data_IF_909099922360
#
_entry.id   IF_909099922360
#
_cell.length_a   1.000
_cell.length_b   1.000
_cell.length_c   1.000
_cell.angle_alpha   90.00
_cell.angle_beta   90.00
_cell.angle_gamma   90.00
#
_symmetry.space_group_name_H-M   'P 1'
#
loop_
_entity.id
_entity.type
_entity.pdbx_description
1 polymer ?
#
# COMPACT_ATOMS: atom_id res chain seq x y z
N UNK A 1 -18.72 -9.21 -0.20
CA UNK A 1 -18.85 -9.84 0.59
C UNK A 1 -21.23 -9.99 0.54
N UNK A 2 -21.46 -9.09 0.42
CA UNK A 2 -22.75 -9.57 0.30
C UNK A 2 -23.65 -10.22 -0.46
N UNK A 3 -22.72 -10.43 -1.72
CA UNK A 3 -23.11 -11.31 -2.65
C UNK A 3 -22.91 -12.43 -2.32
N UNK A 4 -21.16 -13.16 -1.64
CA UNK A 4 -20.62 -14.28 -1.12
C UNK A 4 -21.63 -14.64 -0.05
N UNK A 5 -22.20 -13.79 0.93
CA UNK A 5 -23.36 -14.34 1.94
C UNK A 5 -24.46 -15.31 0.80
N UNK A 6 -25.08 -14.27 0.34
CA UNK A 6 -26.51 -14.84 -0.08
C UNK A 6 -26.06 -16.40 -1.14
N UNK A 7 -24.85 -15.90 -1.62
CA UNK A 7 -24.62 -17.19 -2.78
C UNK A 7 -24.38 -18.62 -1.57
N UNK A 8 -23.49 -17.92 -0.45
CA UNK A 8 -23.48 -19.32 0.23
C UNK A 8 -24.90 -19.70 1.15
N UNK A 9 -25.52 -18.98 1.44
CA UNK A 9 -26.66 -18.80 1.59
C UNK A 9 -27.53 -20.47 1.18
N UNK A 10 -27.56 -19.59 -0.07
CA UNK A 10 -28.57 -20.54 -1.44
C UNK A 10 -27.70 -22.10 -1.32
N UNK A 11 -26.07 -22.02 -1.28
CA UNK A 11 -25.25 -23.52 -1.72
C UNK A 11 -25.51 -24.07 -0.24
N UNK A 12 -25.78 -23.43 1.24
CA UNK A 12 -26.27 -23.97 1.74
C UNK A 12 -27.71 -24.91 2.30
N UNK A 13 -28.38 -23.85 1.76
CA UNK A 13 -29.73 -24.75 1.42
C UNK A 13 -30.25 -25.78 0.31
N UNK A 14 -28.87 -25.97 -1.03
CA UNK A 14 -29.12 -26.35 -2.09
C UNK A 14 -28.20 -26.74 -2.15
N UNK A 15 -27.27 -27.43 -2.15
CA UNK A 15 -26.07 -28.28 -3.16
C UNK A 15 -25.97 -28.52 -4.39
N UNK A 16 -25.33 -27.72 -5.31
CA UNK A 16 -25.42 -27.70 -6.75
C UNK A 16 -24.09 -27.03 -7.52
N UNK A 17 -23.80 -27.90 -8.51
CA UNK A 17 -23.26 -27.01 -9.97
C UNK A 17 -23.36 -25.29 -9.91
N UNK A 18 -24.53 -24.78 -10.09
CA UNK A 18 -24.57 -23.66 -10.44
C UNK A 18 -24.37 -22.49 -9.41
N UNK A 19 -24.94 -23.13 -8.02
CA UNK A 19 -24.28 -22.32 -7.22
C UNK A 19 -22.52 -22.27 -7.11
N UNK A 20 -21.99 -23.42 -6.86
CA UNK A 20 -21.15 -23.61 -6.77
C UNK A 20 -19.97 -22.81 -7.53
N UNK A 21 -20.73 -22.67 -9.13
CA UNK A 21 -19.46 -22.00 -10.06
C UNK A 21 -19.99 -20.59 -9.54
N UNK A 22 -20.95 -19.79 -9.49
CA UNK A 22 -21.26 -18.60 -8.84
C UNK A 22 -20.76 -18.25 -7.45
N UNK A 23 -20.19 -19.18 -6.48
CA UNK A 23 -19.71 -18.67 -5.35
C UNK A 23 -18.05 -19.00 -5.30
N UNK A 24 -17.72 -19.75 -6.57
CA UNK A 24 -16.05 -19.52 -7.02
C UNK A 24 -15.67 -18.62 -7.73
N UNK A 25 -16.66 -17.69 -8.83
CA UNK A 25 -16.67 -16.50 -9.13
C UNK A 25 -16.63 -15.02 -8.19
N UNK A 26 -17.80 -15.60 -7.28
CA UNK A 26 -17.22 -14.38 -6.41
C UNK A 26 -16.70 -14.40 -5.34
N UNK A 27 -16.28 -15.73 -4.86
CA UNK A 27 -14.68 -16.17 -4.29
C UNK A 27 -13.22 -15.31 -4.61
N UNK A 28 -13.11 -15.48 -6.07
CA UNK A 28 -12.15 -15.49 -6.44
C UNK A 28 -12.37 -13.56 -6.77
N UNK A 29 -13.66 -13.15 -7.00
CA UNK A 29 -13.76 -11.32 -7.11
C UNK A 29 -13.76 -10.77 -5.99
N UNK A 30 -13.74 -11.37 -5.00
CA UNK A 30 -13.62 -11.56 -3.80
C UNK A 30 -12.47 -11.30 -2.73
N UNK A 31 -10.97 -11.74 -3.45
CA UNK A 31 -9.61 -11.81 -3.39
C UNK A 31 -8.81 -10.60 -4.08
N UNK A 32 -9.48 -10.98 -5.22
CA UNK A 32 -9.12 -9.45 -6.72
C UNK A 32 -9.45 -8.55 -5.70
N UNK A 33 -10.52 -7.87 -5.00
CA UNK A 33 -10.82 -6.66 -5.08
C UNK A 33 -10.40 -6.33 -3.63
N UNK A 34 -9.86 -7.08 -2.68
CA UNK A 34 -8.79 -7.54 -1.44
C UNK A 34 -8.22 -8.43 -0.82
N UNK A 35 -7.21 -8.56 -0.62
CA UNK A 35 -6.54 -9.78 -0.02
C UNK A 35 -7.80 -9.72 1.71
N UNK A 36 -8.24 -9.35 2.48
CA UNK A 36 -8.81 -9.62 3.41
C UNK A 36 -10.16 -10.40 2.83
N UNK A 37 -10.95 -10.40 1.82
CA UNK A 37 -11.79 -11.42 1.59
C UNK A 37 -11.42 -13.24 1.93
N UNK A 38 -9.98 -13.33 1.80
CA UNK A 38 -9.58 -14.45 2.51
C UNK A 38 -10.11 -14.62 3.95
N UNK A 39 -10.48 -13.67 4.65
CA UNK A 39 -10.99 -13.58 6.10
C UNK A 39 -12.18 -14.24 5.81
N UNK A 40 -13.02 -13.49 5.08
CA UNK A 40 -14.57 -13.45 4.85
C UNK A 40 -14.77 -15.02 4.67
N UNK A 41 -13.82 -15.76 3.49
CA UNK A 41 -14.35 -17.09 3.19
C UNK A 41 -13.68 -17.96 4.53
N UNK A 42 -12.81 -17.64 4.95
CA UNK A 42 -12.23 -18.37 6.12
C UNK A 42 -13.15 -18.52 7.62
N UNK A 43 -13.45 -17.50 7.69
CA UNK A 43 -15.09 -17.84 8.71
C UNK A 43 -15.91 -18.37 8.34
N UNK A 44 -16.41 -18.24 7.14
CA UNK A 44 -17.33 -19.41 6.61
C UNK A 44 -17.15 -20.91 7.11
N UNK A 45 -15.79 -21.19 6.02
CA UNK A 45 -15.39 -22.37 6.35
C UNK A 45 -15.35 -23.07 7.96
N UNK A 46 -14.37 -22.01 8.90
CA UNK A 46 -14.28 -22.18 10.41
C UNK A 46 -15.78 -21.99 10.74
N UNK A 47 -16.81 -21.26 10.59
CA UNK A 47 -17.88 -21.88 10.96
C UNK A 47 -18.73 -22.78 11.18
N UNK A 48 -18.32 -23.54 9.66
CA UNK A 48 -18.90 -24.93 9.34
C UNK A 48 -17.94 -25.81 8.63
N UNK A 49 -16.89 -26.59 9.23
CA UNK A 49 -16.45 -27.70 8.33
C UNK A 49 -16.45 -28.79 8.27
N UNK A 50 -18.18 -28.42 8.51
CA UNK A 50 -18.92 -29.71 7.52
C UNK A 50 -18.61 -29.99 5.94
N UNK A 51 -18.26 -28.57 5.78
CA UNK A 51 -18.42 -27.82 3.64
C UNK A 51 -17.16 -28.75 3.66
N UNK A 52 -16.08 -29.02 3.93
CA UNK A 52 -14.84 -30.09 3.87
C UNK A 52 -15.39 -31.32 3.32
N UNK A 53 -16.76 -31.83 3.91
CA UNK A 53 -17.14 -33.18 3.26
C UNK A 53 -18.05 -33.15 1.71
N UNK A 54 -18.35 -31.78 1.57
CA UNK A 54 -18.71 -32.13 0.18
C UNK A 54 -17.85 -31.60 -1.12
N UNK A 55 -18.13 -32.60 -2.09
CA UNK A 55 -17.28 -32.57 -3.22
C UNK A 55 -17.25 -31.14 -4.54
N UNK A 56 -18.42 -30.15 -4.00
CA UNK A 56 -18.89 -28.98 -4.70
C UNK A 56 -17.98 -28.33 -4.06
N UNK A 57 -17.46 -28.36 -2.56
CA UNK A 57 -16.95 -27.26 -2.09
C UNK A 57 -15.40 -27.27 -2.77
N UNK A 58 -14.50 -28.72 -2.40
CA UNK A 58 -13.47 -28.68 -3.48
C UNK A 58 -13.63 -28.07 -5.03
N UNK A 59 -14.40 -28.39 -5.61
CA UNK A 59 -15.04 -27.99 -7.02
C UNK A 59 -14.80 -26.12 -6.79
N UNK A 60 -15.55 -25.25 -5.72
CA UNK A 60 -15.75 -24.02 -5.29
C UNK A 60 -14.11 -23.58 -5.63
N UNK A 61 -13.04 -24.76 -4.44
CA UNK A 61 -11.94 -24.05 -4.12
C UNK A 61 -10.98 -24.16 -5.65
N UNK A 62 -10.57 -25.13 -6.19
CA UNK A 62 -10.10 -25.32 -7.18
C UNK A 62 -10.38 -24.21 -8.69
N UNK A 63 -12.08 -23.84 -9.18
CA UNK A 63 -12.36 -23.01 -9.52
C UNK A 63 -11.49 -21.50 -9.15
N UNK A 64 -11.87 -21.62 -8.18
CA UNK A 64 -10.93 -20.22 -7.21
C UNK A 64 -9.71 -19.56 -7.98
N UNK A 65 -9.01 -20.82 -7.41
CA UNK A 65 -7.65 -21.01 -7.66
C UNK A 65 -7.36 -20.77 -8.94
N UNK A 66 -7.69 -21.55 -9.94
CA UNK A 66 -7.78 -21.73 -11.22
C UNK A 66 -8.34 -19.94 -12.01
N UNK A 67 -8.76 -19.15 -11.60
CA UNK A 67 -9.04 -18.20 -11.92
C UNK A 67 -7.96 -17.06 -11.54
N UNK A 68 -7.96 -17.49 -10.26
CA UNK A 68 -6.78 -16.27 -9.22
C UNK A 68 -5.49 -16.94 -10.06
N UNK A 69 -5.06 -17.46 -10.84
CA UNK A 69 -3.46 -17.97 -11.09
C UNK A 69 -3.13 -16.99 -12.20
N UNK A 70 -3.66 -16.08 -12.68
CA UNK A 70 -3.42 -15.04 -13.76
C UNK A 70 -2.90 -14.28 -12.72
N UNK A 71 -3.43 -13.50 -11.68
CA UNK A 71 -2.88 -12.72 -10.69
C UNK A 71 -1.73 -13.60 -9.81
N UNK A 72 -1.43 -14.68 -9.64
CA UNK A 72 -0.47 -15.08 -9.20
C UNK A 72 0.79 -15.10 -9.86
N UNK A 73 0.60 -15.62 -11.40
CA UNK A 73 1.49 -15.02 -12.25
C UNK A 73 1.99 -13.73 -12.23
N UNK A 74 1.33 -12.87 -12.39
CA UNK A 74 1.38 -11.60 -12.76
C UNK A 74 2.56 -10.78 -11.39
N UNK A 75 2.27 -12.06 -9.95
CA UNK A 75 2.48 -11.10 -8.79
C UNK A 75 4.47 -12.13 -9.10
N UNK A 76 4.31 -12.99 -9.55
CA UNK A 76 5.69 -13.96 -9.59
C UNK A 76 6.38 -13.02 -10.85
N UNK A 77 6.04 -12.70 -11.65
CA UNK A 77 7.00 -11.98 -13.10
C UNK A 77 7.69 -10.65 -12.30
N UNK A 78 6.74 -10.10 -11.64
CA UNK A 78 6.58 -8.72 -10.89
C UNK A 78 7.66 -8.62 -9.18
N UNK A 79 7.84 -10.28 -8.89
CA UNK A 79 8.67 -10.15 -7.56
C UNK A 79 7.75 -10.08 -6.23
N UNK A 80 6.70 -10.48 -6.56
CA UNK A 80 5.91 -10.22 -5.33
C UNK A 80 5.40 -9.10 -5.06
N UNK A 81 4.97 -8.03 -5.54
CA UNK A 81 5.20 -6.65 -4.53
C UNK A 81 3.64 -6.26 -3.46
N UNK A 82 2.73 -7.61 -3.70
CA UNK A 82 1.61 -7.54 -2.80
C UNK A 82 2.35 -8.01 -1.73
N UNK A 83 2.96 -9.18 -1.63
CA UNK A 83 3.27 -9.97 -0.79
C UNK A 83 4.54 -9.10 0.47
N UNK A 84 5.34 -8.19 -0.51
CA UNK A 84 6.47 -7.59 -0.12
C UNK A 84 5.33 -6.81 0.93
N UNK A 85 4.95 -5.66 0.22
CA UNK A 85 3.99 -4.64 1.14
C UNK A 85 3.38 -5.20 2.21
N UNK A 86 2.93 -6.62 2.01
CA UNK A 86 1.94 -6.50 3.70
C UNK A 86 2.54 -7.39 4.83
N UNK A 87 3.99 -8.01 4.16
CA UNK A 87 4.77 -8.93 5.12
C UNK A 87 5.98 -8.37 6.02
N UNK A 88 6.83 -7.02 4.70
CA UNK A 88 8.14 -6.81 4.82
C UNK A 88 7.88 -5.35 4.92
N UNK A 89 7.61 -4.40 4.25
CA UNK A 89 7.25 -2.94 4.11
C UNK A 89 6.37 -2.39 4.26
N UNK A 90 5.19 -2.82 5.52
CA UNK A 90 4.23 -2.20 6.31
C UNK A 90 4.52 -2.49 7.67
N UNK A 91 5.62 -3.44 8.18
CA UNK A 91 5.40 -3.64 9.36
C UNK A 91 6.61 -3.88 10.16
N UNK A 92 6.92 -2.22 10.52
CA UNK A 92 8.07 -2.19 11.27
C UNK A 92 7.93 -1.73 12.94
N UNK A 93 7.46 -0.56 12.67
CA UNK A 93 6.37 -0.20 14.01
C UNK A 93 6.56 -1.04 15.29
N UNK A 94 6.99 -1.02 16.53
CA UNK A 94 6.96 -1.14 17.64
C UNK A 94 5.34 -1.31 18.05
N UNK A 95 4.59 -2.08 18.85
CA UNK A 95 3.53 -1.56 18.97
C UNK A 95 3.24 0.11 20.19
N UNK A 96 2.43 1.07 19.84
CA UNK A 96 1.78 1.74 20.54
C UNK A 96 -0.11 1.65 20.84
N UNK A 97 -0.02 1.57 21.91
CA UNK A 97 -1.72 2.02 22.54
C UNK A 97 -2.59 2.52 21.74
N UNK A 98 -2.16 3.34 21.09
CA UNK A 98 -2.82 4.56 20.33
C UNK A 98 -3.13 3.12 18.66
N UNK A 99 -2.54 2.37 18.87
CA UNK A 99 -3.20 1.25 17.86
C UNK A 99 -4.61 0.88 17.90
N UNK A 100 -4.46 0.48 19.19
CA UNK A 100 -5.26 0.00 20.06
C UNK A 100 -6.65 1.05 20.01
N UNK A 101 -6.07 1.64 20.67
CA UNK A 101 -7.77 3.13 21.03
C UNK A 101 -8.22 3.08 19.70
N UNK A 102 -7.55 3.60 18.44
CA UNK A 102 -8.29 4.20 17.74
C UNK A 102 -8.52 2.72 16.54
N UNK A 103 -7.99 1.63 16.97
CA UNK A 103 -9.16 0.76 16.69
C UNK A 103 -10.43 0.73 16.83
N UNK A 104 -10.20 0.89 18.41
CA UNK A 104 -11.98 0.68 19.32
C UNK A 104 -12.97 2.01 18.62
N UNK A 105 -12.14 3.11 18.14
CA UNK A 105 -12.06 4.36 18.09
C UNK A 105 -13.20 3.93 16.33
N UNK A 106 -12.47 3.03 15.93
CA UNK A 106 -12.67 3.26 14.08
C UNK A 106 -13.87 1.96 14.06
N UNK A 107 -14.14 1.29 15.02
CA UNK A 107 -14.91 0.28 15.31
C UNK A 107 -16.38 1.14 15.53
N UNK A 108 -16.34 2.34 16.15
CA UNK A 108 -17.87 2.79 16.53
C UNK A 108 -17.78 4.07 15.43
N UNK A 109 -16.95 4.15 14.43
CA UNK A 109 -17.09 5.38 13.35
C UNK A 109 -17.77 4.72 12.41
N UNK A 110 -17.00 3.58 12.32
CA UNK A 110 -17.45 2.71 10.55
C UNK A 110 -18.49 1.49 11.25
N UNK A 111 -19.04 1.18 12.32
CA UNK A 111 -20.46 0.13 12.90
C UNK A 111 -21.37 1.44 12.58
N UNK A 112 -21.72 2.40 11.76
CA UNK A 112 -22.08 3.39 12.00
C UNK A 112 -22.39 4.06 13.71
N UNK A 113 -21.65 5.85 14.24
CA UNK A 113 -21.62 5.67 15.53
C UNK A 113 -22.51 4.92 16.42
N UNK A 114 -24.11 4.90 15.65
CA UNK A 114 -25.04 3.84 16.44
C UNK A 114 -25.38 2.50 16.51
N UNK A 115 -26.25 2.77 15.29
CA UNK A 115 -26.86 1.31 14.53
C UNK A 115 -25.67 0.65 14.57
N UNK A 116 -24.43 0.36 13.97
CA UNK A 116 -24.01 -1.13 13.92
C UNK A 116 -23.53 -1.66 14.70
N UNK A 117 -23.37 -0.75 15.98
CA UNK A 117 -22.92 -1.36 17.58
C UNK A 117 -23.87 -2.13 17.98
N UNK A 118 -25.03 -1.68 17.89
CA UNK A 118 -26.24 -2.07 18.55
C UNK A 118 -26.45 -3.71 17.53
N UNK A 119 -26.06 -3.56 16.48
CA UNK A 119 -26.64 -4.56 15.69
C UNK A 119 -25.53 -5.78 15.73
N UNK A 120 -24.19 -5.34 15.82
CA UNK A 120 -23.31 -6.40 16.10
C UNK A 120 -23.34 -6.87 17.96
N UNK A 121 -23.49 -6.11 18.92
CA UNK A 121 -24.00 -6.67 20.19
C UNK A 121 -25.25 -7.87 19.50
N UNK A 122 -26.45 -7.74 19.66
CA UNK A 122 -27.27 -8.15 19.53
C UNK A 122 -27.24 -9.77 18.43
N UNK A 123 -26.19 -9.44 17.37
CA UNK A 123 -25.71 -10.81 16.45
C UNK A 123 -24.94 -11.25 17.57
N UNK A 124 -23.82 -10.82 17.95
CA UNK A 124 -23.25 -11.41 18.89
C UNK A 124 -23.66 -12.11 20.20
N UNK A 125 -24.84 -11.88 21.00
CA UNK A 125 -25.34 -12.45 22.27
C UNK A 125 -26.36 -13.60 21.06
N UNK A 126 -27.37 -13.49 20.08
CA UNK A 126 -27.84 -14.41 19.45
C UNK A 126 -27.43 -15.78 19.50
N UNK A 127 -27.98 -16.90 20.02
CA UNK A 127 -27.63 -18.41 19.67
C UNK A 127 -28.22 -18.51 18.18
N UNK A 128 -27.27 -19.26 17.18
CA UNK A 128 -27.01 -18.99 15.63
C UNK A 128 -28.91 -20.39 15.54
N UNK A 129 -29.61 -19.95 15.32
CA UNK A 129 -30.65 -21.18 14.58
C UNK A 129 -30.29 -22.18 13.83
N UNK A 130 -28.89 -21.44 12.62
CA UNK A 130 -28.52 -22.63 11.38
C UNK A 130 -27.40 -22.46 11.24
N UNK A 131 -26.96 -23.21 10.46
CA UNK A 131 -25.57 -23.34 10.07
C UNK A 131 -25.11 -21.32 9.06
N UNK A 132 -25.93 -20.76 8.75
CA UNK A 132 -25.71 -19.52 7.64
C UNK A 132 -25.51 -18.79 9.11
N UNK A 133 -26.38 -18.70 9.91
CA UNK A 133 -26.61 -17.66 11.05
C UNK A 133 -25.33 -17.81 12.48
N UNK A 134 -24.98 -19.20 12.39
CA UNK A 134 -23.43 -19.33 12.72
C UNK A 134 -22.14 -18.99 11.67
N UNK A 135 -22.11 -18.70 10.25
CA UNK A 135 -21.49 -18.21 9.80
C UNK A 135 -21.57 -16.49 9.99
N UNK A 136 -22.21 -15.97 10.14
CA UNK A 136 -22.59 -14.44 10.08
C UNK A 136 -21.94 -14.14 11.55
N UNK A 137 -22.52 -14.80 12.67
CA UNK A 137 -21.80 -14.69 13.89
C UNK A 137 -20.78 -14.68 13.96
N UNK A 138 -19.69 -16.00 13.26
CA UNK A 138 -18.48 -16.15 13.00
C UNK A 138 -17.37 -14.72 12.38
N UNK A 139 -18.69 -14.62 11.28
CA UNK A 139 -17.98 -13.22 10.38
C UNK A 139 -17.78 -12.26 11.31
N UNK A 140 -18.81 -11.60 11.88
CA UNK A 140 -18.89 -10.52 12.95
C UNK A 140 -18.18 -10.67 13.91
N UNK A 141 -18.06 -11.72 14.61
CA UNK A 141 -16.93 -11.90 15.55
C UNK A 141 -15.31 -12.34 15.17
N UNK A 142 -15.27 -12.66 14.24
CA UNK A 142 -13.93 -13.29 13.80
C UNK A 142 -12.91 -11.82 12.95
N UNK A 143 -14.05 -11.47 12.72
CA UNK A 143 -13.27 -10.30 12.12
C UNK A 143 -12.80 -8.73 13.23
N UNK A 144 -13.76 -8.79 13.95
CA UNK A 144 -13.68 -7.61 15.15
C UNK A 144 -12.34 -8.41 16.46
N UNK A 145 -12.35 -9.81 16.06
CA UNK A 145 -10.94 -10.32 16.90
C UNK A 145 -9.59 -10.08 15.92
N UNK A 146 -9.57 -10.47 15.09
CA UNK A 146 -8.30 -10.99 14.04
C UNK A 146 -7.91 -9.12 13.73
N UNK A 147 -8.54 -8.39 13.66
CA UNK A 147 -8.22 -7.32 13.53
C UNK A 147 -8.01 -6.25 14.52
N UNK A 148 -8.58 -6.20 15.89
CA UNK A 148 -7.90 -6.43 17.29
C UNK A 148 -6.43 -6.96 17.71
N UNK A 149 -6.39 -8.60 17.12
CA UNK A 149 -5.28 -8.65 17.36
C UNK A 149 -4.08 -8.07 16.74
N UNK A 150 -4.65 -7.65 15.31
CA UNK A 150 -3.33 -7.22 14.14
C UNK A 150 -2.96 -5.70 14.80
N UNK A 151 -3.63 -5.13 15.73
CA UNK A 151 -3.52 -3.80 16.07
C UNK A 151 -2.00 -4.10 17.09
N UNK A 152 -1.52 -5.19 17.87
CA UNK A 152 -0.77 -5.36 18.70
C UNK A 152 0.82 -5.53 17.42
N UNK A 153 0.17 -6.19 16.13
CA UNK A 153 1.72 -5.97 14.99
C UNK A 153 1.56 -4.57 14.28
N UNK A 154 0.45 -3.52 14.50
CA UNK A 154 0.90 -2.40 14.12
C UNK A 154 -0.06 -1.64 13.60
N UNK A 155 -0.86 -0.46 13.48
CA UNK A 155 -1.55 -0.06 12.63
C UNK A 155 -2.68 -0.62 11.84
N UNK A 156 -3.61 -0.79 12.68
CA UNK A 156 -5.31 -0.92 11.65
C UNK A 156 -5.95 0.11 10.90
N UNK A 157 -5.79 -0.22 9.95
CA UNK A 157 -7.43 1.20 9.08
C UNK A 157 -8.83 0.82 8.97
N UNK A 158 -9.35 2.28 9.50
CA UNK A 158 -11.02 2.13 10.11
C UNK A 158 -12.10 1.31 9.18
N UNK A 159 -11.40 1.17 7.91
CA UNK A 159 -12.06 0.58 7.14
C UNK A 159 -11.82 -1.06 6.87
N UNK A 160 -11.10 -1.71 7.60
CA UNK A 160 -11.12 -3.22 7.30
C UNK A 160 -12.06 -3.78 8.49
N UNK A 161 -12.58 -3.36 9.03
CA UNK A 161 -13.89 -3.71 9.80
C UNK A 161 -14.88 -3.73 9.09
N UNK A 162 -15.13 -3.04 7.98
CA UNK A 162 -16.61 -2.34 7.20
C UNK A 162 -16.97 -3.72 6.30
N UNK A 163 -16.67 -5.00 6.18
CA UNK A 163 -17.06 -6.24 5.90
C UNK A 163 -17.98 -6.87 6.94
N UNK A 164 -17.77 -6.89 8.18
CA UNK A 164 -18.22 -7.00 9.04
C UNK A 164 -19.46 -6.72 9.59
N UNK A 165 -19.75 -5.49 8.84
CA UNK A 165 -21.26 -4.53 9.20
C UNK A 165 -22.09 -5.53 8.71
N UNK A 166 -21.82 -5.83 7.53
CA UNK A 166 -23.17 -6.60 6.62
C UNK A 166 -23.44 -8.01 7.72
N UNK A 167 -22.89 -8.85 7.86
CA UNK A 167 -23.54 -9.59 8.93
C UNK A 167 -23.78 -9.64 10.17
N UNK A 168 -23.32 -8.31 10.69
CA UNK A 168 -23.81 -7.67 12.49
C UNK A 168 -25.17 -7.23 11.43
N UNK A 169 -25.28 -6.38 10.93
CA UNK A 169 -26.96 -6.35 10.26
C UNK A 169 -27.98 -6.82 10.24
N UNK A 170 -27.78 -8.30 9.29
CA UNK A 170 -28.35 -9.09 8.93
C UNK A 170 -29.55 -10.04 10.38
N UNK A 171 -28.50 -10.46 11.11
CA UNK A 171 -28.65 -10.57 12.11
C UNK A 171 -29.31 -9.94 13.23
N UNK A 172 -28.71 -8.65 13.55
CA UNK A 172 -28.94 -7.52 14.36
C UNK A 172 -30.25 -7.01 14.52
N UNK A 173 -30.68 -6.82 12.75
CA UNK A 173 -31.71 -5.83 12.43
C UNK A 173 -32.91 -6.95 12.89
N UNK A 174 -33.23 -7.86 12.38
CA UNK A 174 -34.00 -9.48 12.68
C UNK A 174 -34.76 -9.53 13.99
N UNK A 175 -33.11 -9.27 15.02
CA UNK A 175 -33.24 -9.32 16.62
C UNK A 175 -34.23 -8.11 16.98
N UNK A 176 -33.76 -7.23 16.07
CA UNK A 176 -34.68 -5.69 17.06
C UNK A 176 -35.72 -5.31 16.45
N UNK A 177 -36.85 -5.57 15.03
CA UNK A 177 -37.31 -5.65 14.04
C UNK A 177 -38.63 -5.56 14.89
N UNK A 178 -38.80 -6.08 16.02
CA UNK A 178 -40.40 -6.29 16.26
C UNK A 178 -40.30 -5.84 18.26
N UNK A 179 -39.35 -5.10 18.19
CA UNK A 179 -38.89 -4.48 19.46
C UNK A 179 -39.95 -3.06 19.26
N UNK A 180 -40.18 -2.51 20.31
CA UNK A 180 -41.13 -1.18 20.32
C UNK A 180 -40.51 -0.25 20.54
N UNK A 181 -38.78 -0.18 21.05
CA UNK A 181 -37.89 0.60 21.11
C UNK A 181 -37.11 1.03 19.98
N UNK A 182 -37.33 -0.24 18.73
CA UNK A 182 -36.43 -0.02 17.50
C UNK A 182 -36.93 0.54 16.32
N UNK A 183 -37.94 1.44 16.11
CA UNK A 183 -38.59 2.63 15.36
C UNK A 183 -38.07 4.22 16.05
N UNK A 184 -37.53 3.99 16.57
CA UNK A 184 -37.66 5.51 17.27
C UNK A 184 -36.18 5.22 17.27
N UNK A 185 -35.79 4.26 18.23
CA UNK A 185 -33.92 4.11 18.36
C UNK A 185 -33.29 4.07 16.29
N UNK A 186 -33.85 3.93 15.39
CA UNK A 186 -33.42 3.71 14.37
C UNK A 186 -33.64 4.92 13.44
N UNK A 187 -34.78 5.72 13.75
CA UNK A 187 -34.98 7.35 13.55
C UNK A 187 -34.25 8.40 14.23
N UNK A 188 -33.35 7.88 15.23
CA UNK A 188 -32.65 9.09 15.91
C UNK A 188 -30.90 8.20 15.40
N UNK A 189 -30.81 6.95 15.54
CA UNK A 189 -29.88 6.66 14.89
C UNK A 189 -29.58 7.42 12.93
N UNK A 190 -30.25 7.18 12.44
CA UNK A 190 -30.53 7.64 10.92
C UNK A 190 -30.09 9.37 11.43
N UNK A 191 -30.97 10.29 11.92
CA UNK A 191 -30.84 11.31 12.47
C UNK A 191 -29.19 11.79 12.35
N UNK A 192 -28.65 11.35 13.56
CA UNK A 192 -27.53 11.68 14.09
C UNK A 192 -26.54 11.51 13.02
N UNK A 193 -26.71 9.73 12.36
CA UNK A 193 -25.54 9.81 11.04
C UNK A 193 -25.78 11.01 10.44
N UNK A 194 -27.02 10.81 9.54
CA UNK A 194 -26.73 11.73 8.26
C UNK A 194 -26.42 13.48 8.84
N UNK A 195 -26.55 13.79 10.50
CA UNK A 195 -26.12 15.25 10.77
C UNK A 195 -24.75 14.71 10.67
N UNK A 196 -23.97 14.03 11.43
CA UNK A 196 -22.41 13.61 11.28
C UNK A 196 -21.59 13.17 9.86
N UNK A 197 -22.38 12.68 9.33
CA UNK A 197 -21.97 12.72 7.92
C UNK A 197 -22.14 14.04 6.96
N UNK A 198 -23.47 14.48 7.36
CA UNK A 198 -23.39 16.08 6.74
C UNK A 198 -22.25 16.74 7.13
N UNK A 199 -22.05 17.31 8.57
CA UNK A 199 -21.22 17.57 8.71
C UNK A 199 -19.83 17.20 8.13
N UNK A 200 -19.15 16.53 8.12
CA UNK A 200 -18.28 15.94 7.96
C UNK A 200 -17.95 15.96 6.08
N UNK A 201 -19.01 16.02 5.49
CA UNK A 201 -19.39 16.25 3.91
C UNK A 201 -19.29 17.54 4.09
N UNK A 202 -19.45 18.61 4.30
CA UNK A 202 -19.42 19.91 4.28
C UNK A 202 -18.23 20.48 4.68
N UNK A 203 -17.39 20.00 5.61
CA UNK A 203 -16.05 20.42 5.74
C UNK A 203 -15.12 19.81 5.11
N UNK A 204 -15.23 18.48 4.48
CA UNK A 204 -14.62 17.58 2.99
C UNK A 204 -14.92 18.93 1.76
N UNK A 205 -15.76 19.49 2.24
CA UNK A 205 -16.04 20.18 0.83
C UNK A 205 -15.62 21.89 1.27
N UNK A 206 -15.63 22.72 2.12
CA UNK A 206 -15.29 23.63 2.51
C UNK A 206 -14.44 23.76 3.83
N UNK A 207 -13.29 24.55 3.52
CA UNK A 207 -12.11 24.49 4.43
C UNK A 207 -12.34 25.37 5.00
N UNK A 208 -13.17 25.62 6.81
CA UNK A 208 -13.38 26.59 7.23
C UNK A 208 -12.97 25.93 8.79
N UNK A 209 -12.23 25.31 9.06
CA UNK A 209 -11.31 24.76 10.12
C UNK A 209 -10.43 25.24 10.24
N UNK A 210 -9.50 25.60 11.59
CA UNK A 210 -8.14 25.84 11.55
C UNK A 210 -7.00 24.92 11.05
N UNK A 211 -6.17 25.41 11.02
CA UNK A 211 -4.97 24.86 10.83
C UNK A 211 -4.19 23.93 12.02
N UNK A 212 -4.41 22.92 12.00
CA UNK A 212 -4.00 21.52 12.92
C UNK A 212 -3.74 20.94 12.36
N UNK A 213 -2.39 20.01 13.65
CA UNK A 213 -2.14 18.45 12.69
C UNK A 213 -3.66 17.60 12.73
N UNK A 214 -4.74 17.88 13.37
CA UNK A 214 -5.67 16.93 13.61
C UNK A 214 -6.54 16.84 12.32
N UNK A 215 -6.60 18.27 11.74
CA UNK A 215 -7.50 18.34 10.43
C UNK A 215 -5.98 18.60 9.13
N UNK A 216 -4.83 18.07 9.44
CA UNK A 216 -4.12 18.37 8.34
C UNK A 216 -4.38 17.53 7.30
N UNK A 217 -4.59 16.28 7.31
CA UNK A 217 -5.26 15.30 6.35
C UNK A 217 -5.70 15.69 5.39
N UNK A 218 -7.16 16.17 5.82
CA UNK A 218 -8.24 16.78 4.80
C UNK A 218 -7.55 17.77 3.79
N UNK A 219 -6.84 18.79 4.94
CA UNK A 219 -6.32 19.88 4.14
C UNK A 219 -4.94 19.61 2.88
N UNK A 220 -4.34 18.83 3.38
CA UNK A 220 -3.51 18.34 2.55
C UNK A 220 -3.84 17.61 1.59
N UNK A 221 -5.02 16.74 1.65
CA UNK A 221 -5.38 15.65 1.00
C UNK A 221 -6.56 16.41 0.00
N UNK A 222 -7.09 17.04 0.50
CA UNK A 222 -8.64 17.57 -0.11
C UNK A 222 -9.07 18.41 -0.27
N UNK A 223 -8.60 19.65 0.51
CA UNK A 223 -8.77 21.13 -0.17
C UNK A 223 -7.73 21.80 -1.22
N UNK A 224 -8.13 23.13 -1.58
CA UNK A 224 -7.32 23.48 -2.54
C UNK A 224 -6.32 22.74 -3.79
N UNK A 225 -7.12 21.33 -3.97
CA UNK A 225 -5.89 19.88 -4.83
C UNK A 225 -5.84 21.13 -6.16
N UNK A 226 -7.46 20.94 -6.81
CA UNK A 226 -7.59 21.57 -7.97
C UNK A 226 -6.88 22.59 -8.04
N UNK A 227 -6.62 23.67 -7.29
CA UNK A 227 -5.80 25.09 -7.49
C UNK A 227 -4.10 24.94 -7.39
N UNK A 228 -3.70 23.68 -6.63
CA UNK A 228 -2.79 23.29 -6.40
C UNK A 228 -2.12 22.98 -7.47
N UNK A 229 -2.81 22.02 -8.24
CA UNK A 229 -2.66 21.47 -9.79
C UNK A 229 -1.87 22.59 -10.46
N UNK A 230 -3.23 23.57 -10.67
CA UNK A 230 -2.75 25.01 -11.71
C UNK A 230 -1.57 25.25 -11.18
N UNK A 231 -1.46 25.88 -10.40
CA UNK A 231 -0.30 26.59 -9.54
C UNK A 231 1.11 25.50 -9.96
N UNK A 232 1.05 24.40 -9.59
CA UNK A 232 2.47 23.61 -10.05
C UNK A 232 2.52 23.85 -11.35
N UNK A 233 1.18 23.98 -12.33
CA UNK A 233 1.64 23.56 -13.74
C UNK A 233 1.61 25.09 -13.97
N UNK A 234 1.04 26.12 -13.84
CA UNK A 234 1.93 27.49 -14.39
C UNK A 234 3.49 27.33 -14.17
N UNK A 235 4.30 26.64 -13.19
CA UNK A 235 5.77 26.90 -13.20
C UNK A 235 6.38 25.57 -14.36
N UNK A 236 5.24 24.02 -14.48
CA UNK A 236 5.82 23.31 -15.23
C UNK A 236 6.03 23.59 -16.94
N UNK A 237 4.42 24.41 -17.35
CA UNK A 237 4.08 25.06 -18.65
C UNK A 237 3.87 23.47 -18.92
N UNK A 238 4.59 23.14 -20.29
CA UNK A 238 3.90 21.81 -21.29
C UNK A 238 5.05 21.16 -20.78
N UNK A 239 6.14 20.79 -19.73
CA UNK A 239 7.28 19.74 -20.11
C UNK A 239 5.95 19.05 -18.45
N UNK A 240 6.61 17.80 -19.28
CA UNK A 240 5.92 16.59 -17.55
C UNK A 240 6.49 16.90 -16.18
N UNK A 241 5.89 16.60 -15.47
CA UNK A 241 6.30 16.73 -14.00
C UNK A 241 6.61 15.41 -12.92
N UNK A 242 7.81 15.43 -12.44
CA UNK A 242 8.56 14.30 -11.57
C UNK A 242 7.71 14.42 -10.01
N UNK A 243 6.65 14.14 -9.15
CA UNK A 243 6.83 14.17 -7.57
C UNK A 243 7.24 13.21 -7.21
N UNK A 244 8.59 13.72 -5.77
CA UNK A 244 9.57 12.68 -5.69
C UNK A 244 8.54 11.31 -4.24
N UNK A 245 8.78 10.21 -4.39
CA UNK A 245 7.86 9.64 -3.14
C UNK A 245 6.52 10.11 -3.20
N UNK A 246 5.94 10.76 -4.05
CA UNK A 246 4.61 11.17 -4.01
C UNK A 246 3.61 11.21 -5.12
N UNK A 247 2.97 9.67 -5.27
CA UNK A 247 2.28 9.27 -6.38
C UNK A 247 0.57 9.80 -6.08
N UNK A 248 0.38 10.28 -5.01
CA UNK A 248 -1.10 11.00 -4.99
C UNK A 248 -0.78 12.07 -5.85
N UNK A 249 0.45 12.85 -5.87
CA UNK A 249 0.82 14.27 -6.64
C UNK A 249 0.62 14.35 -7.96
N UNK A 250 0.91 12.89 -8.10
CA UNK A 250 0.62 12.93 -9.77
C UNK A 250 -0.15 12.36 -10.14
N UNK A 251 -0.88 11.72 -9.45
CA UNK A 251 -2.21 11.22 -9.92
C UNK A 251 -3.51 12.91 -9.74
N UNK A 252 -3.32 13.38 -9.12
CA UNK A 252 -4.07 14.98 -8.74
C UNK A 252 -3.45 15.73 -9.97
N UNK A 253 -2.38 15.77 -10.15
CA UNK A 253 -1.78 16.85 -11.30
C UNK A 253 -2.54 16.42 -12.76
N UNK A 254 -2.39 14.65 -13.09
CA UNK A 254 -2.68 14.48 -14.09
C UNK A 254 -4.33 15.01 -14.16
N UNK A 255 -4.88 14.46 -13.29
CA UNK A 255 -6.75 14.40 -12.88
C UNK A 255 -7.23 16.08 -13.24
N UNK A 256 -6.06 16.98 -12.35
CA UNK A 256 -6.55 18.20 -12.80
C UNK A 256 -5.74 18.73 -13.64
N UNK A 257 -5.42 18.67 -14.14
CA UNK A 257 -4.44 19.32 -15.79
C UNK A 257 -4.74 18.33 -16.93
N UNK A 258 -4.31 17.32 -16.91
CA UNK A 258 -4.55 16.11 -17.71
C UNK A 258 -3.05 16.42 -18.55
N UNK A 259 -2.15 16.67 -17.76
CA UNK A 259 -0.60 16.74 -18.36
C UNK A 259 -0.04 15.79 -17.15
N UNK A 260 0.91 15.25 -18.55
CA UNK A 260 2.07 14.08 -17.66
C UNK A 260 2.55 14.39 -16.61
N UNK A 261 2.71 13.66 -15.75
CA UNK A 261 3.06 13.09 -14.41
C UNK A 261 3.50 12.15 -13.57
N UNK A 262 4.67 11.63 -12.78
CA UNK A 262 5.11 10.58 -12.03
C UNK A 262 5.26 10.54 -11.00
N UNK A 263 5.52 9.49 -9.77
CA UNK A 263 5.57 9.71 -9.01
C UNK A 263 7.38 8.95 -8.79
N UNK A 264 8.14 9.50 -9.18
CA UNK A 264 10.03 9.38 -9.07
C UNK A 264 10.32 8.60 -7.48
N UNK A 265 9.86 7.51 -7.53
CA UNK A 265 10.76 6.90 -6.49
C UNK A 265 11.79 6.02 -6.19
N UNK A 266 12.34 6.41 -4.46
CA UNK A 266 13.86 6.55 -4.13
C UNK A 266 13.87 5.52 -2.99
N UNK A 267 14.76 5.14 -2.18
CA UNK A 267 14.66 4.18 -1.30
C UNK A 267 14.23 4.72 -0.18
N UNK A 268 14.25 6.21 0.06
CA UNK A 268 13.18 6.24 1.50
C UNK A 268 12.46 5.97 1.48
N UNK A 269 11.42 6.14 -0.24
CA UNK A 269 9.88 6.09 0.24
C UNK A 269 10.04 4.39 -0.39
N UNK A 270 8.84 4.19 -1.01
CA UNK A 270 8.16 3.07 -1.40
C UNK A 270 7.76 2.99 -2.82
N UNK A 271 7.99 1.57 -3.57
CA UNK A 271 7.50 1.55 -5.08
C UNK A 271 5.67 1.86 -4.75
N UNK A 272 5.36 2.01 -6.08
CA UNK A 272 4.03 2.16 -6.28
C UNK A 272 3.96 2.15 -7.89
N UNK A 273 2.79 2.30 -8.00
CA UNK A 273 2.17 1.87 -9.78
C UNK A 273 2.83 2.41 -10.77
N UNK A 274 3.50 3.58 -10.63
CA UNK A 274 4.79 3.89 -11.22
C UNK A 274 6.12 3.69 -11.35
N UNK A 275 6.32 2.92 -10.84
CA UNK A 275 7.54 1.97 -10.61
C UNK A 275 7.17 0.62 -11.41
N UNK A 276 5.95 0.51 -11.65
CA UNK A 276 5.43 -0.74 -13.00
C UNK A 276 5.08 -0.31 -14.23
N UNK A 277 4.18 0.72 -14.26
CA UNK A 277 4.20 1.68 -15.15
C UNK A 277 5.00 2.43 -16.18
N UNK A 278 4.93 1.85 -17.30
CA UNK A 278 5.37 2.44 -18.49
C UNK A 278 5.99 4.31 -18.47
N UNK A 279 5.00 4.62 -17.79
CA UNK A 279 5.28 6.52 -17.41
C UNK A 279 6.45 6.67 -17.53
N UNK A 280 7.06 6.07 -16.35
CA UNK A 280 8.53 6.54 -16.41
C UNK A 280 9.69 6.59 -17.60
N UNK A 281 8.89 5.84 -18.59
CA UNK A 281 10.29 5.72 -19.41
C UNK A 281 9.67 6.82 -20.96
N UNK A 282 8.63 7.20 -20.36
CA UNK A 282 7.83 7.97 -21.47
C UNK A 282 8.70 9.70 -21.29
N UNK A 283 9.04 9.79 -20.08
CA UNK A 283 9.73 11.24 -19.46
C UNK A 283 11.44 10.90 -20.17
N UNK A 284 12.06 9.70 -20.35
CA UNK A 284 13.65 10.03 -20.53
C UNK A 284 13.54 10.49 -21.48
N UNK A 285 14.50 11.57 -21.28
CA UNK A 285 15.05 12.32 -22.44
C UNK A 285 14.45 13.70 -22.79
N UNK A 286 13.53 13.68 -21.95
CA UNK A 286 12.98 15.35 -21.97
C UNK A 286 12.71 15.89 -20.93
N UNK A 287 12.79 17.76 -21.35
CA UNK A 287 13.00 18.13 -19.88
C UNK A 287 11.84 18.12 -18.83
N UNK A 288 12.08 17.71 -17.23
CA UNK A 288 10.62 17.22 -16.65
C UNK A 288 11.01 18.44 -15.25
N UNK A 289 10.30 18.97 -14.89
CA UNK A 289 10.23 19.83 -13.49
C UNK A 289 10.28 18.57 -12.50
N UNK A 290 11.11 18.20 -11.60
CA UNK A 290 11.37 17.67 -10.26
C UNK A 290 10.61 18.75 -9.66
N UNK A 291 9.77 17.72 -8.58
CA UNK A 291 9.21 18.34 -7.59
C UNK A 291 9.41 17.59 -6.23
N UNK A 292 10.56 18.29 -5.21
CA UNK A 292 11.32 17.20 -4.24
C UNK A 292 10.04 16.82 -3.20
N UNK A 293 9.81 15.93 -2.24
CA UNK A 293 9.45 15.70 -1.21
C UNK A 293 10.22 16.05 0.40
N UNK A 294 11.56 16.94 0.17
CA UNK A 294 12.06 17.46 1.35
C UNK A 294 12.71 18.80 0.56
N UNK A 295 13.28 19.76 1.56
CA UNK A 295 13.74 20.78 1.76
C UNK A 295 15.09 20.98 0.68
N UNK A 296 15.53 21.43 -0.19
CA UNK A 296 16.83 21.75 -0.60
C UNK A 296 17.54 22.75 -0.73
N UNK A 297 18.56 22.93 0.17
CA UNK A 297 19.02 24.06 0.47
C UNK A 297 20.13 24.69 -1.18
N UNK A 298 19.30 26.31 -0.94
CA UNK A 298 19.23 26.50 -1.95
C UNK A 298 18.46 26.56 -3.38
N UNK A 299 17.33 25.42 -3.11
CA UNK A 299 16.58 25.05 -4.53
C UNK A 299 15.57 26.45 -4.40
N UNK A 300 15.40 26.79 -5.60
CA UNK A 300 13.59 27.95 -5.58
C UNK A 300 12.30 27.40 -5.57
N UNK A 301 11.46 28.31 -4.73
CA UNK A 301 10.50 27.54 -4.52
C UNK A 301 9.36 28.54 -4.70
N UNK A 302 8.57 28.20 -4.50
CA UNK A 302 6.90 29.36 -4.88
C UNK A 302 5.95 28.47 -3.97
N UNK A 303 4.80 29.58 -3.93
CA UNK A 303 3.61 29.14 -3.13
C UNK A 303 2.38 28.53 -3.85
N UNK A 304 1.68 27.52 -3.28
CA UNK A 304 0.43 26.88 -3.61
C UNK A 304 -0.32 26.95 -3.06
N UNK A 305 -1.95 26.82 -2.99
CA UNK A 305 -2.79 26.33 -1.63
C UNK A 305 -2.45 25.51 -0.98
N UNK A 306 -1.33 24.42 -1.07
CA UNK A 306 -1.21 23.86 -0.12
C UNK A 306 0.27 24.11 0.34
N UNK A 307 0.76 24.76 0.68
CA UNK A 307 2.08 25.58 0.97
C UNK A 307 3.08 25.64 -0.01
N UNK A 308 4.55 25.99 0.62
CA UNK A 308 5.45 25.83 -0.20
C UNK A 308 6.16 25.08 -0.91
N UNK A 309 6.48 25.19 -2.11
CA UNK A 309 6.85 23.55 -3.11
C UNK A 309 7.94 24.18 -3.96
N UNK A 310 9.19 23.17 -3.38
CA UNK A 310 11.03 23.56 -4.49
C UNK A 310 10.41 22.87 -5.87
N UNK A 311 11.49 23.21 -6.59
CA UNK A 311 11.33 22.46 -8.08
C UNK A 311 12.79 22.90 -8.58
N UNK A 312 12.93 21.77 -9.34
CA UNK A 312 14.45 22.20 -10.32
C UNK A 312 14.01 21.66 -11.86
N UNK A 313 14.38 22.30 -12.78
CA UNK A 313 14.22 21.55 -14.66
C UNK A 313 15.20 20.62 -14.66
N UNK A 314 14.80 19.50 -15.06
CA UNK A 314 16.08 18.92 -15.25
C UNK A 314 16.31 18.59 -16.68
N UNK A 315 16.76 19.04 -17.13
CA UNK A 315 17.00 18.75 -19.04
C UNK A 315 17.38 17.21 -19.27
N UNK A 316 17.17 17.22 -20.83
CA UNK A 316 17.43 15.14 -20.68
C UNK A 316 17.38 14.20 -19.50
N UNK A 317 16.25 14.14 -18.71
CA UNK A 317 15.88 13.55 -18.05
C UNK A 317 16.65 12.24 -18.06
N UNK A 318 17.31 11.49 -17.31
CA UNK A 318 17.56 10.28 -16.71
C UNK A 318 17.41 10.08 -15.18
N UNK A 319 16.93 8.33 -15.04
CA UNK A 319 16.85 7.68 -14.17
C UNK A 319 17.28 6.39 -14.07
N UNK A 320 17.57 5.64 -13.05
CA UNK A 320 17.77 4.15 -13.00
C UNK A 320 17.11 3.27 -12.45
N UNK A 321 15.35 3.67 -12.31
CA UNK A 321 14.57 2.80 -11.52
C UNK A 321 14.53 1.47 -12.11
N UNK A 322 14.67 1.45 -13.54
CA UNK A 322 13.93 0.46 -14.41
C UNK A 322 15.04 -0.59 -14.16
N UNK A 323 16.80 -0.32 -13.62
CA UNK A 323 18.08 -1.38 -13.61
C UNK A 323 17.70 -1.95 -12.48
N UNK A 324 18.67 -3.31 -12.13
CA UNK A 324 18.29 -3.99 -11.05
C UNK A 324 20.32 -3.94 -10.85
N UNK A 325 20.74 -3.92 -9.41
CA UNK A 325 21.68 -4.66 -8.90
C UNK A 325 21.66 -5.39 -7.98
N UNK A 326 22.57 -6.75 -8.55
CA UNK A 326 22.27 -7.87 -8.22
C UNK A 326 23.44 -8.44 -7.40
N UNK A 327 23.30 -8.00 -6.20
CA UNK A 327 24.72 -8.64 -5.74
C UNK A 327 24.81 -9.98 -5.28
N UNK A 328 26.01 -11.05 -5.83
CA UNK A 328 26.31 -12.53 -5.40
C UNK A 328 26.25 -12.84 -4.42
N UNK A 329 26.17 -12.00 -3.39
CA UNK A 329 26.11 -12.39 -1.75
C UNK A 329 24.58 -12.00 -0.90
N UNK A 330 24.20 -12.20 -0.38
CA UNK A 330 23.05 -12.14 0.08
C UNK A 330 23.01 -11.61 2.06
N UNK A 331 23.83 -12.40 2.04
CA UNK A 331 24.56 -12.30 3.71
C UNK A 331 25.69 -12.62 3.83
N UNK A 332 26.74 -11.50 4.66
CA UNK A 332 28.04 -11.51 4.68
C UNK A 332 28.03 -11.07 6.66
N UNK A 333 29.00 -12.06 6.83
CA UNK A 333 29.76 -11.88 8.54
C UNK A 333 31.27 -11.79 8.54
N UNK A 334 30.77 -10.44 9.23
CA UNK A 334 31.94 -9.55 9.09
C UNK A 334 32.57 -8.93 10.48
N UNK A 335 34.00 -8.20 11.03
CA UNK A 335 34.20 -8.16 11.96
C UNK A 335 34.03 -6.62 11.85
N UNK A 336 33.67 -5.41 13.13
CA UNK A 336 33.86 -4.19 13.55
C UNK A 336 34.85 -3.73 12.32
N UNK A 337 34.46 -2.85 11.51
CA UNK A 337 35.48 -1.94 10.64
C UNK A 337 35.93 -2.50 9.47
N UNK A 338 35.78 -3.77 9.24
CA UNK A 338 36.24 -5.06 8.03
C UNK A 338 35.96 -4.49 7.05
N UNK A 339 36.75 -4.39 6.14
CA UNK A 339 36.54 -3.94 4.39
C UNK A 339 36.52 -5.57 3.90
N UNK A 340 35.41 -5.21 2.96
CA UNK A 340 34.63 -6.23 1.91
C UNK A 340 34.54 -6.19 0.71
N UNK A 341 35.29 -6.63 -0.24
CA UNK A 341 34.64 -6.33 -1.75
C UNK A 341 33.21 -7.00 -1.57
N UNK A 342 32.68 -6.36 -2.11
CA UNK A 342 31.09 -6.83 -2.68
C UNK A 342 31.32 -7.01 -3.98
N UNK A 343 30.77 -8.22 -4.46
CA UNK A 343 30.84 -8.46 -6.22
C UNK A 343 29.03 -8.37 -6.57
N UNK A 344 28.50 -8.06 -7.67
CA UNK A 344 27.05 -7.17 -8.37
C UNK A 344 26.99 -7.66 -9.94
N UNK A 345 26.15 -7.58 -9.94
CA UNK A 345 25.48 -7.57 -11.95
C UNK A 345 24.65 -6.53 -11.93
N UNK A 346 24.75 -6.02 -13.04
CA UNK A 346 23.63 -5.12 -13.61
C UNK A 346 22.56 -5.61 -14.65
N UNK A 347 21.75 -6.01 -14.13
CA UNK A 347 20.76 -6.08 -15.04
C UNK A 347 19.59 -5.16 -15.22
N UNK A 348 18.77 -5.15 -16.30
CA UNK A 348 17.34 -4.39 -16.62
C UNK A 348 16.23 -5.83 -17.17
N UNK A 349 15.24 -5.28 -16.70
CA UNK A 349 13.90 -5.67 -17.83
C UNK A 349 13.48 -5.01 -19.12
N UNK A 350 14.16 -3.70 -19.21
CA UNK A 350 13.43 -3.16 -20.60
C UNK A 350 14.73 -2.54 -21.23
N UNK A 351 15.46 -3.06 -21.96
CA UNK A 351 16.55 -3.01 -22.68
C UNK A 351 17.12 -1.91 -23.49
N UNK A 352 15.72 -1.02 -23.46
CA UNK A 352 16.15 0.22 -24.25
C UNK A 352 16.03 1.24 -23.07
N UNK A 353 16.43 1.19 -21.80
CA UNK A 353 16.42 1.73 -20.89
C UNK A 353 17.74 2.62 -21.02
N UNK A 354 18.05 3.87 -21.15
CA UNK A 354 19.50 4.15 -20.76
C UNK A 354 19.77 5.23 -19.68
N UNK A 355 20.72 5.35 -19.20
CA UNK A 355 21.31 6.62 -18.17
C UNK A 355 22.03 7.59 -18.90
N UNK A 356 22.88 7.34 -20.14
CA UNK A 356 23.33 7.77 -21.02
C UNK A 356 22.60 8.80 -21.70
N UNK A 357 23.47 10.14 -21.78
CA UNK A 357 23.73 11.46 -22.60
C UNK A 357 23.38 12.61 -21.93
N UNK A 358 22.62 11.97 -20.18
CA UNK A 358 23.32 13.59 -19.22
C UNK A 358 24.26 13.83 -18.34
N UNK A 359 25.36 14.33 -18.93
CA UNK A 359 26.45 14.72 -18.51
C UNK A 359 26.51 15.29 -16.55
N UNK A 360 25.46 15.93 -16.68
CA UNK A 360 25.87 16.56 -15.76
C UNK A 360 24.69 15.68 -14.35
N UNK A 361 24.60 14.29 -15.05
CA UNK A 361 23.71 13.73 -13.80
C UNK A 361 24.16 12.16 -14.36
N UNK A 362 25.31 11.67 -13.86
CA UNK A 362 26.10 11.07 -13.93
C UNK A 362 24.97 9.68 -13.02
N UNK A 363 25.13 8.48 -13.53
CA UNK A 363 24.40 7.14 -12.83
C UNK A 363 25.44 6.66 -11.80
N UNK A 364 25.62 6.55 -10.75
CA UNK A 364 26.47 6.12 -9.59
C UNK A 364 26.00 5.19 -8.49
N UNK A 365 26.69 4.41 -8.04
CA UNK A 365 26.50 3.37 -7.13
C UNK A 365 26.75 3.93 -5.82
N UNK A 366 25.85 4.31 -4.97
CA UNK A 366 25.50 4.45 -3.55
C UNK A 366 25.62 2.84 -2.44
N UNK A 367 26.15 2.92 -1.47
CA UNK A 367 25.95 1.94 -0.88
C UNK A 367 24.76 2.43 0.60
N UNK A 368 23.77 1.98 0.56
CA UNK A 368 23.10 2.34 1.33
C UNK A 368 22.67 1.53 2.53
N UNK A 369 23.31 1.58 3.97
CA UNK A 369 23.34 1.16 4.99
C UNK A 369 21.93 1.27 6.24
N UNK A 370 21.24 0.77 6.24
CA UNK A 370 19.79 0.69 7.37
C UNK A 370 20.03 -0.24 8.70
N UNK A 371 19.74 0.17 9.80
CA UNK A 371 19.70 -0.14 11.30
C UNK A 371 18.29 -0.04 11.87
N UNK A 372 17.26 -1.47 12.09
CA UNK A 372 16.00 -1.22 12.30
C UNK A 372 15.07 -0.14 11.77
N UNK A 373 15.24 -0.32 10.48
CA UNK A 373 14.82 0.40 9.19
C UNK A 373 15.22 2.19 9.16
N UNK A 374 16.47 2.40 9.99
CA UNK A 374 16.93 4.21 10.03
C UNK A 374 17.82 3.71 8.95
N UNK A 375 18.18 4.56 7.96
CA UNK A 375 19.30 4.98 7.48
C UNK A 375 20.36 5.13 7.75
N UNK A 376 21.43 4.73 8.12
CA UNK A 376 22.90 5.09 8.99
C UNK A 376 23.93 5.53 8.43
N UNK A 377 24.01 5.23 7.14
CA UNK A 377 25.00 5.72 6.10
C UNK A 377 24.89 5.65 4.75
N UNK A 378 25.06 6.50 3.97
CA UNK A 378 25.04 6.64 2.74
C UNK A 378 26.05 7.20 2.27
N UNK A 379 26.48 6.26 1.46
CA UNK A 379 28.08 6.60 0.63
C UNK A 379 28.43 6.12 -0.32
N UNK A 380 28.44 7.46 -1.36
CA UNK A 380 28.86 7.52 -2.78
C UNK A 380 30.24 6.05 -3.37
N UNK A 381 30.48 5.57 -4.43
CA UNK A 381 31.03 4.47 -4.50
C UNK A 381 32.32 5.07 -5.39
N UNK A 382 31.74 6.00 -6.07
CA UNK A 382 32.32 6.71 -7.31
C UNK A 382 32.61 5.09 -8.45
N UNK A 383 31.57 4.40 -8.35
CA UNK A 383 31.21 3.57 -9.20
C UNK A 383 30.17 3.74 -10.24
N UNK A 384 30.43 4.55 -11.33
CA UNK A 384 29.63 4.80 -12.56
C UNK A 384 29.38 3.89 -13.46
N UNK A 385 27.68 3.55 -13.58
CA UNK A 385 27.10 2.81 -14.17
C UNK A 385 26.69 3.00 -15.81
N UNK A 386 27.62 2.34 -16.25
CA UNK A 386 27.58 2.32 -18.02
C UNK A 386 26.64 1.95 -18.84
N UNK A 387 26.15 1.87 -19.81
CA UNK A 387 24.53 1.51 -20.81
C UNK A 387 25.14 0.30 -21.25
N UNK A 388 26.55 0.15 -21.44
CA UNK A 388 27.36 -1.27 -21.97
C UNK A 388 27.24 -2.29 -20.58
N UNK A 389 27.22 -1.92 -19.61
CA UNK A 389 27.20 -2.71 -18.33
C UNK A 389 25.77 -3.79 -18.06
N UNK A 390 24.83 -3.03 -18.86
CA UNK A 390 23.35 -3.98 -18.27
C UNK A 390 23.20 -4.70 -19.26
N UNK A 391 22.46 -6.15 -18.52
CA UNK A 391 22.60 -6.85 -19.03
C UNK A 391 23.94 -7.38 -19.88
N UNK A 392 25.03 -7.70 -19.23
CA UNK A 392 26.64 -7.82 -20.27
C UNK A 392 26.42 -9.16 -19.34
N UNK A 393 26.28 -9.64 -18.07
CA UNK A 393 26.81 -10.93 -17.49
C UNK A 393 27.72 -10.68 -16.79
N UNK A 394 28.49 -9.41 -17.14
CA UNK A 394 30.25 -8.87 -15.99
C UNK A 394 29.56 -9.08 -15.51
N UNK A 395 30.76 -8.93 -13.55
CA UNK A 395 30.61 -8.99 -12.49
C UNK A 395 31.21 -7.70 -12.26
N UNK A 396 31.20 -7.27 -11.51
CA UNK A 396 31.33 -5.31 -10.90
C UNK A 396 31.18 -5.72 -9.29
N UNK A 397 32.74 -5.02 -9.05
CA UNK A 397 32.62 -4.99 -7.52
C UNK A 397 33.38 -3.93 -7.03
N UNK A 398 32.93 -3.56 -6.30
CA UNK A 398 33.15 -2.61 -4.82
C UNK A 398 33.15 -2.88 -3.45
N UNK A 399 34.25 -1.97 -2.94
CA UNK A 399 34.77 -1.96 -1.56
C UNK A 399 33.30 -1.46 -0.46
N UNK A 400 33.25 -2.18 0.89
CA UNK A 400 32.10 -1.45 2.01
C UNK A 400 32.97 -1.49 3.19
N UNK A 401 33.03 -1.07 3.57
CA UNK A 401 32.95 -0.90 5.12
C UNK A 401 32.11 -1.27 6.34
N UNK A 402 32.76 -2.82 6.71
CA UNK A 402 31.38 -3.02 7.85
C UNK A 402 31.41 -1.74 8.94
N UNK A 403 30.15 -1.49 9.81
CA UNK A 403 29.88 -0.73 11.00
C UNK A 403 30.79 -0.89 12.34
N UNK A 404 31.26 -0.23 12.66
CA UNK A 404 32.23 -0.29 14.21
C UNK A 404 31.24 -1.26 15.12
N UNK A 405 29.91 -0.59 15.42
CA UNK A 405 28.82 -1.04 16.07
C UNK A 405 28.60 -2.47 16.11
N UNK A 406 28.24 -3.85 16.76
CA UNK A 406 27.82 -5.03 16.57
C UNK A 406 26.22 -4.98 15.87
N UNK A 407 26.21 -5.78 15.16
CA UNK A 407 24.71 -5.63 15.28
C UNK A 407 24.36 -5.95 13.59
N UNK A 408 23.26 -6.35 13.46
CA UNK A 408 22.26 -6.49 11.59
C UNK A 408 22.32 -5.53 11.13
N UNK A 409 22.61 -5.30 10.03
CA UNK A 409 22.03 -3.94 9.03
C UNK A 409 22.05 -5.09 7.74
N UNK A 410 21.22 -3.58 6.78
CA UNK A 410 20.75 -4.19 5.76
C UNK A 410 21.71 -3.32 4.95
N UNK A 411 22.43 -3.44 3.93
CA UNK A 411 22.93 -2.85 2.96
C UNK A 411 22.18 -3.13 1.77
N UNK A 412 22.13 -2.14 0.83
CA UNK A 412 21.50 -2.05 -0.68
C UNK A 412 22.46 -1.19 -1.31
N UNK A 413 22.66 -1.52 -2.60
CA UNK A 413 23.38 -0.93 -3.42
C UNK A 413 22.83 -0.18 -4.86
N UNK A 414 22.59 0.97 -4.60
CA UNK A 414 21.38 1.96 -5.67
C UNK A 414 21.91 2.67 -6.13
N UNK A 415 21.35 2.95 -7.39
CA UNK A 415 21.57 4.29 -8.25
C UNK A 415 21.21 5.57 -7.92
N UNK A 416 22.28 6.18 -7.65
CA UNK A 416 22.25 7.82 -7.66
C UNK A 416 22.16 8.37 -9.34
N UNK A 417 21.47 9.05 -9.64
CA UNK A 417 21.49 9.95 -11.04
C UNK A 417 21.89 11.62 -10.85
N UNK A 418 23.08 11.80 -10.72
CA UNK A 418 23.15 13.58 -10.65
C UNK A 418 23.13 13.60 -8.70
N UNK A 419 22.42 14.91 -8.56
CA UNK A 419 22.01 14.78 -6.98
C UNK A 419 19.91 14.18 -6.87
N UNK A 420 20.21 13.48 -7.51
CA UNK A 420 19.24 12.61 -7.26
C UNK A 420 19.20 11.80 -6.56
N UNK A 421 18.16 11.74 -5.16
CA UNK A 421 18.27 10.52 -4.36
C UNK A 421 18.17 8.84 -5.03
N UNK A 422 19.10 7.91 -4.40
CA UNK A 422 19.20 6.72 -5.10
C UNK A 422 18.27 5.92 -5.17
N UNK A 423 17.73 5.39 -6.44
CA UNK A 423 16.96 4.73 -6.77
C UNK A 423 16.06 3.26 -6.03
N UNK A 424 15.30 2.78 -6.10
CA UNK A 424 15.25 1.49 -5.52
C UNK A 424 15.92 -0.16 -6.35
N UNK A 425 17.22 0.34 -6.54
CA UNK A 425 17.87 -1.18 -7.13
C UNK A 425 17.75 -2.15 -6.63
N UNK A 426 18.80 -2.42 -5.82
CA UNK A 426 19.51 -2.92 -5.58
C UNK A 426 18.67 -4.36 -4.69
N UNK A 427 18.84 -5.28 -4.53
CA UNK A 427 18.99 -6.45 -3.72
C UNK A 427 19.51 -6.32 -2.24
N UNK A 428 18.44 -6.67 -1.11
CA UNK A 428 19.23 -6.30 0.54
C UNK A 428 19.74 -7.68 0.16
N UNK A 429 21.16 -6.95 1.36
CA UNK A 429 22.15 -7.50 1.63
C UNK A 429 21.87 -7.62 2.95
N UNK A 430 22.11 -8.71 3.85
CA UNK A 430 21.92 -8.85 5.51
C UNK A 430 23.78 -8.53 5.96
N UNK A 431 24.16 -7.78 6.31
CA UNK A 431 25.25 -7.62 7.18
C UNK A 431 25.20 -7.59 8.74
N UNK A 432 25.80 -9.09 8.92
CA UNK A 432 25.87 -9.43 10.52
C UNK A 432 27.60 -9.02 10.97
N UNK A 433 27.88 -7.82 11.86
CA UNK A 433 29.15 -7.19 12.84
C UNK A 433 28.96 -8.24 13.89
N UNK A 434 30.10 -9.13 14.22
CA UNK A 434 30.39 -9.56 15.40
C UNK A 434 31.76 -9.40 16.13
#
# INVERSE_FOLDING_TARGET
TATFLYLYKQYLQKDGWGVSILLALNATLLLLSKYHGILVIGFAVLSNLQLLKRKTFWLIAVLSLNLFIPHIQWQAAHDFPSIKYHLYERSSDPYQIDYTLNYLLSIILMFSPVAGIVFAWHTLRKKAANNFERTLKWMTAGTLIFFFVMTFKGRGEANWVAFALIPAFIIGYRQCEGQTWFPKFTWRSFAVSILLIGLLRVYLVYDFLPDNKTFAYAKETLHHTKKWAGEIHKYAGEKPVAFMNKYQYAAWYEFYTGQQAISLNNRMGRKNQYNIWPDERELQGKTVMLVPNYTVDGMEGFNTGKGVFQYAYIDNFRSGTHIRIMPTEKKLQLAPGEAREISFIVNTTDSAWTLAGNPGFVAEIHSLLFKKGKLVKDERKNFFVEDNMVNSGERHSIDIQAPEERGIYNLYLDIAVGWLPPAINGEQITIEVE
#
